data_IF_050318701933
#
_entry.id   IF_050318701933
#
_cell.length_a   1.000
_cell.length_b   1.000
_cell.length_c   1.000
_cell.angle_alpha   90.00
_cell.angle_beta   90.00
_cell.angle_gamma   90.00
#
_symmetry.space_group_name_H-M   'P 1'
#
loop_
_entity.id
_entity.type
_entity.pdbx_description
1 polymer ?
#
# COMPACT_ATOMS: atom_id res chain seq x y z
N UNK A 1 -20.90 -2.60 3.92
CA UNK A 1 -19.76 -3.54 2.03
C UNK A 1 -18.82 -3.69 2.61
N UNK A 2 -17.92 -2.26 3.24
CA UNK A 2 -16.42 -2.66 3.01
C UNK A 2 -16.15 -3.85 4.12
N UNK A 3 -16.50 -3.93 5.60
CA UNK A 3 -16.30 -5.06 6.34
C UNK A 3 -16.80 -6.16 5.83
N UNK A 4 -17.57 -6.59 5.18
CA UNK A 4 -18.02 -8.00 4.39
C UNK A 4 -17.40 -8.03 3.79
N UNK A 5 -17.00 -7.37 2.84
CA UNK A 5 -15.84 -7.63 1.45
C UNK A 5 -13.91 -8.31 2.51
N UNK A 6 -13.90 -7.58 3.33
CA UNK A 6 -12.33 -7.90 4.20
C UNK A 6 -12.93 -8.77 4.89
N UNK A 7 -14.00 -8.97 5.40
CA UNK A 7 -14.56 -10.78 6.11
C UNK A 7 -13.90 -11.94 5.27
N UNK A 8 -14.90 -11.50 3.99
CA UNK A 8 -15.27 -12.71 2.87
C UNK A 8 -13.51 -12.78 2.30
N UNK A 9 -12.49 -11.57 1.69
CA UNK A 9 -11.62 -12.06 1.12
C UNK A 9 -10.10 -12.61 1.96
N UNK A 10 -10.78 -12.04 3.69
CA UNK A 10 -9.31 -12.32 4.59
C UNK A 10 -10.08 -13.57 5.33
N UNK A 11 -11.15 -14.49 5.35
CA UNK A 11 -11.67 -15.79 5.71
C UNK A 11 -12.03 -15.46 7.19
N UNK A 12 -11.71 -14.32 7.80
CA UNK A 12 -11.36 -14.30 9.17
C UNK A 12 -12.56 -13.15 9.62
N UNK A 13 -13.73 -13.42 10.99
CA UNK A 13 -14.14 -12.16 11.13
C UNK A 13 -13.85 -10.77 12.03
N UNK A 14 -14.05 -9.94 10.79
CA UNK A 14 -14.00 -8.63 10.93
C UNK A 14 -15.34 -8.13 11.91
N UNK A 15 -14.49 -7.30 13.37
CA UNK A 15 -15.11 -6.65 14.18
C UNK A 15 -14.88 -5.23 14.07
N UNK A 16 -16.29 -4.26 14.26
CA UNK A 16 -16.74 -3.52 13.54
C UNK A 16 -17.08 -2.97 15.60
N UNK A 17 -16.25 -1.88 16.01
CA UNK A 17 -16.77 -1.30 17.30
C UNK A 17 -17.82 -0.21 17.50
N UNK A 18 -18.22 -0.33 18.16
CA UNK A 18 -19.03 1.00 18.14
C UNK A 18 -18.63 2.56 18.18
N UNK A 19 -17.63 2.62 18.87
CA UNK A 19 -17.15 3.55 18.94
C UNK A 19 -15.51 3.94 17.37
N UNK A 20 -15.89 4.59 16.74
CA UNK A 20 -15.49 4.75 15.50
C UNK A 20 -14.07 5.61 15.57
N UNK A 21 -13.94 6.82 16.49
CA UNK A 21 -12.65 7.13 17.06
C UNK A 21 -11.81 6.43 17.93
N UNK A 22 -11.07 5.49 17.55
CA UNK A 22 -10.62 4.32 18.36
C UNK A 22 -9.76 4.92 18.91
N UNK A 23 -8.61 6.01 17.72
CA UNK A 23 -7.20 6.71 18.18
C UNK A 23 -7.54 7.44 18.95
N UNK A 24 -8.66 8.27 18.85
CA UNK A 24 -9.05 9.31 20.00
C UNK A 24 -9.67 8.60 21.35
N UNK A 25 -10.28 7.59 21.32
CA UNK A 25 -10.53 6.81 22.58
C UNK A 25 -9.24 6.53 23.20
N UNK A 26 -8.19 5.73 22.35
CA UNK A 26 -6.88 5.03 22.99
C UNK A 26 -6.09 6.55 23.67
N UNK A 27 -6.09 7.87 23.15
CA UNK A 27 -5.30 8.90 23.94
C UNK A 27 -6.09 9.34 24.82
N UNK A 28 -7.20 9.26 25.42
CA UNK A 28 -8.32 9.54 25.88
C UNK A 28 -7.64 8.63 27.13
N UNK A 29 -8.09 7.20 27.00
CA UNK A 29 -7.65 6.65 28.09
C UNK A 29 -6.13 6.11 28.30
N UNK A 30 -4.91 6.52 28.15
CA UNK A 30 -3.92 6.88 28.62
C UNK A 30 -3.91 8.32 29.17
N UNK A 31 -4.49 9.33 28.74
CA UNK A 31 -4.36 10.54 29.16
C UNK A 31 -5.16 10.55 30.74
N UNK A 32 -6.17 10.06 30.92
CA UNK A 32 -6.93 9.49 31.96
C UNK A 32 -6.45 8.93 33.15
N UNK A 33 -5.56 7.88 32.32
CA UNK A 33 -4.81 6.71 33.04
C UNK A 33 -3.87 7.79 33.79
N UNK A 34 -2.59 8.54 33.02
CA UNK A 34 -1.86 9.22 33.79
C UNK A 34 -2.18 10.05 34.88
N UNK A 35 -3.62 10.74 34.15
CA UNK A 35 -4.22 11.77 35.38
C UNK A 35 -4.51 11.23 36.95
N UNK A 36 -4.85 10.12 36.72
CA UNK A 36 -5.12 8.91 37.82
C UNK A 36 -6.91 8.77 37.86
N UNK A 37 -7.35 9.64 36.71
CA UNK A 37 -9.04 9.97 36.82
C UNK A 37 -9.48 8.68 36.25
N UNK A 38 -9.21 7.41 35.62
CA UNK A 38 -9.08 6.57 35.12
C UNK A 38 -8.02 5.41 35.66
N UNK A 39 -8.61 3.87 36.46
CA UNK A 39 -7.62 2.94 36.56
C UNK A 39 -7.72 1.77 35.44
N UNK A 40 -7.17 1.85 34.22
CA UNK A 40 -6.85 0.56 33.46
C UNK A 40 -6.72 -0.83 33.40
N UNK A 41 -5.41 -0.89 34.74
CA UNK A 41 -5.12 -2.13 35.04
C UNK A 41 -6.27 -2.87 35.83
N UNK A 42 -7.00 -2.37 36.72
CA UNK A 42 -7.95 -3.02 37.23
C UNK A 42 -9.15 -3.84 36.40
N UNK A 43 -9.12 -3.57 35.28
CA UNK A 43 -9.88 -4.87 33.93
C UNK A 43 -8.97 -4.94 33.51
N UNK A 44 -7.67 -5.06 32.92
CA UNK A 44 -6.91 -6.11 32.00
C UNK A 44 -6.70 -7.67 32.68
N UNK A 45 -8.02 -8.16 33.34
CA UNK A 45 -7.34 -9.65 33.53
C UNK A 45 -7.37 -10.19 32.30
N UNK A 46 -6.42 -10.06 31.47
CA UNK A 46 -6.73 -10.81 30.04
C UNK A 46 -5.34 -11.11 29.67
N UNK A 47 -5.23 -12.67 30.18
CA UNK A 47 -3.65 -13.17 29.38
C UNK A 47 -3.24 -12.48 28.16
N UNK A 48 -2.64 -11.32 28.23
CA UNK A 48 -1.33 -10.90 26.46
C UNK A 48 -0.41 -11.87 27.05
N UNK A 49 -0.09 -12.96 27.00
CA UNK A 49 1.10 -13.25 26.35
C UNK A 49 0.64 -14.18 25.28
N UNK A 50 0.16 -13.94 24.08
CA UNK A 50 0.64 -14.34 22.69
C UNK A 50 1.57 -13.99 21.65
N UNK A 51 2.86 -14.79 21.37
CA UNK A 51 3.41 -14.41 21.08
C UNK A 51 2.96 -14.20 19.41
N UNK A 52 4.18 -12.85 18.64
CA UNK A 52 3.69 -12.45 18.08
C UNK A 52 4.88 -13.03 16.67
N UNK A 53 4.30 -14.33 16.46
CA UNK A 53 5.08 -15.42 15.82
C UNK A 53 4.32 -15.17 14.24
N UNK A 54 5.25 -14.78 13.41
CA UNK A 54 4.78 -14.40 11.71
C UNK A 54 3.93 -15.46 11.71
N UNK A 55 2.73 -15.59 11.07
CA UNK A 55 2.06 -16.81 10.39
C UNK A 55 3.02 -17.28 9.31
N UNK A 56 3.03 -18.16 9.16
CA UNK A 56 4.21 -18.94 7.98
C UNK A 56 2.74 -19.87 8.02
N UNK A 57 2.60 -19.49 6.34
CA UNK A 57 1.20 -19.76 5.80
C UNK A 57 0.98 -21.26 5.54
N UNK A 58 -0.02 -21.73 6.24
CA UNK A 58 -0.73 -23.10 6.42
C UNK A 58 -2.15 -23.10 6.57
N UNK A 59 -3.10 -23.76 5.43
CA UNK A 59 -4.37 -23.36 5.81
C UNK A 59 -5.05 -24.12 6.97
N UNK A 60 -3.96 -25.44 7.70
CA UNK A 60 -4.71 -26.09 9.04
C UNK A 60 -4.21 -24.86 9.82
N UNK A 61 -3.77 -23.57 10.47
CA UNK A 61 -3.85 -22.72 10.96
C UNK A 61 -4.84 -21.80 11.28
N UNK A 62 -5.20 -21.74 10.28
CA UNK A 62 -7.02 -20.93 10.50
C UNK A 62 -7.69 -22.14 10.74
N UNK A 63 -7.95 -23.31 10.41
CA UNK A 63 -9.17 -24.19 10.95
C UNK A 63 -8.40 -24.53 12.77
N UNK A 64 -7.33 -24.19 13.09
CA UNK A 64 -7.36 -24.51 14.51
C UNK A 64 -7.90 -22.99 15.07
N UNK A 65 -7.34 -22.16 14.95
CA UNK A 65 -8.03 -20.68 14.67
C UNK A 65 -9.51 -20.29 14.72
N UNK A 66 -9.81 -20.98 13.93
CA UNK A 66 -11.50 -20.97 13.58
C UNK A 66 -12.31 -22.18 14.66
N UNK A 67 -11.43 -22.87 14.96
CA UNK A 67 -11.52 -24.10 16.56
C UNK A 67 -11.77 -23.48 17.70
N UNK A 68 -10.61 -22.32 17.80
CA UNK A 68 -10.06 -21.93 19.01
C UNK A 68 -11.18 -20.32 19.11
N UNK A 69 -11.70 -19.96 18.25
CA UNK A 69 -12.56 -18.71 17.94
C UNK A 69 -14.11 -19.39 18.13
N UNK A 70 -14.42 -20.55 17.92
CA UNK A 70 -15.73 -20.53 18.11
C UNK A 70 -16.00 -21.18 19.62
N UNK A 71 -14.77 -21.85 20.11
CA UNK A 71 -15.11 -21.73 21.34
C UNK A 71 -15.09 -20.97 22.47
N UNK A 72 -14.63 -19.36 22.03
CA UNK A 72 -14.47 -17.58 22.84
C UNK A 72 -15.08 -17.07 22.46
N UNK A 73 -16.27 -16.92 21.01
CA UNK A 73 -17.13 -16.40 21.16
C UNK A 73 -18.28 -15.54 22.10
N UNK A 74 -18.33 -16.15 23.46
CA UNK A 74 -19.48 -15.86 23.73
C UNK A 74 -19.35 -14.74 25.25
N UNK A 75 -18.83 -13.99 24.76
CA UNK A 75 -18.49 -11.88 24.88
C UNK A 75 -18.62 -11.35 23.63
N UNK A 76 -19.71 -11.01 23.07
CA UNK A 76 -20.37 -10.09 22.10
C UNK A 76 -20.05 -9.22 23.09
N UNK A 77 -18.82 -7.96 23.08
CA UNK A 77 -18.77 -6.60 23.74
C UNK A 77 -20.45 -5.99 22.91
N UNK A 78 -21.14 -5.36 24.20
CA UNK A 78 -22.58 -5.03 24.09
C UNK A 78 -22.49 -4.17 22.87
N UNK A 79 -23.02 -3.76 21.98
CA UNK A 79 -23.02 -3.05 20.58
C UNK A 79 -21.93 -2.53 19.54
N UNK A 80 -20.92 -4.15 19.02
CA UNK A 80 -20.37 -4.26 17.68
C UNK A 80 -21.04 -4.88 17.40
N UNK A 81 -20.99 -4.70 15.51
CA UNK A 81 -21.11 -5.54 14.61
C UNK A 81 -20.27 -6.56 14.33
N UNK A 82 -20.65 -7.65 13.76
CA UNK A 82 -19.96 -8.42 13.47
C UNK A 82 -20.18 -8.72 12.26
N UNK A 83 -18.99 -8.57 10.90
CA UNK A 83 -18.99 -9.27 9.91
C UNK A 83 -18.29 -10.88 9.93
N UNK A 84 -19.12 -11.60 9.43
CA UNK A 84 -18.62 -13.30 9.18
C UNK A 84 -18.14 -13.53 7.60
N UNK A 85 -17.09 -14.31 7.40
CA UNK A 85 -16.95 -14.59 6.30
C UNK A 85 -18.20 -15.63 5.18
N UNK A 86 -19.05 -15.18 4.11
CA UNK A 86 -19.76 -15.73 3.19
C UNK A 86 -19.36 -16.66 2.37
N UNK A 87 -18.27 -16.00 1.75
CA UNK A 87 -17.46 -16.71 0.41
C UNK A 87 -16.95 -18.21 0.65
N UNK A 88 -16.85 -18.99 -0.13
CA UNK A 88 -16.40 -20.06 -0.42
C UNK A 88 -14.93 -20.13 -0.34
N UNK A 89 -13.94 -20.50 0.18
CA UNK A 89 -12.57 -20.48 0.22
C UNK A 89 -12.09 -20.74 -1.31
N UNK A 90 -12.49 -21.17 -2.03
CA UNK A 90 -12.05 -21.73 -3.33
C UNK A 90 -11.89 -20.46 -4.31
N UNK A 91 -13.35 -19.60 -4.24
CA UNK A 91 -13.74 -18.49 -4.68
C UNK A 91 -12.94 -17.25 -4.29
N UNK A 92 -12.50 -17.49 -3.09
CA UNK A 92 -11.83 -16.44 -2.47
C UNK A 92 -9.89 -16.47 -2.95
N UNK A 93 -9.56 -17.79 -3.33
CA UNK A 93 -8.38 -17.88 -3.59
C UNK A 93 -8.36 -17.01 -5.55
N UNK A 94 -9.61 -17.61 -6.09
CA UNK A 94 -9.59 -16.94 -7.40
C UNK A 94 -9.39 -15.29 -7.31
N UNK A 95 -10.41 -15.02 -6.38
CA UNK A 95 -10.50 -13.18 -6.61
C UNK A 95 -8.57 -12.90 -5.89
N UNK A 96 -8.34 -13.35 -4.94
CA UNK A 96 -7.08 -13.00 -4.80
C UNK A 96 -5.93 -13.63 -5.61
N UNK A 97 -5.82 -14.35 -6.50
CA UNK A 97 -5.20 -14.81 -7.56
C UNK A 97 -5.29 -13.47 -8.94
N UNK A 98 -6.37 -13.22 -9.44
CA UNK A 98 -6.87 -12.10 -10.26
C UNK A 98 -5.66 -10.73 -9.52
N UNK A 99 -6.10 -10.58 -8.07
CA UNK A 99 -5.55 -9.54 -7.78
C UNK A 99 -3.93 -9.06 -7.99
N UNK A 100 -3.59 -10.38 -7.48
CA UNK A 100 -1.91 -10.59 -7.91
C UNK A 100 -1.52 -10.39 -9.11
N UNK A 101 -2.33 -10.53 -10.16
CA UNK A 101 -1.77 -10.35 -11.81
C UNK A 101 -2.48 -9.20 -12.08
N UNK A 102 -3.55 -8.69 -11.23
CA UNK A 102 -3.52 -6.96 -12.00
C UNK A 102 -2.76 -6.22 -11.07
N UNK A 103 -1.39 -6.60 -9.92
CA UNK A 103 -0.85 -5.78 -9.21
C UNK A 103 0.18 -6.01 -10.31
N UNK A 104 0.77 -7.02 -10.61
CA UNK A 104 1.76 -7.67 -11.70
C UNK A 104 1.75 -6.58 -13.23
N UNK A 105 0.70 -6.40 -13.06
CA UNK A 105 0.58 -5.70 -14.90
C UNK A 105 0.60 -4.46 -14.30
N UNK A 106 0.14 -3.53 -13.48
CA UNK A 106 0.27 -2.25 -12.77
C UNK A 106 1.98 -1.66 -12.43
N UNK A 107 2.72 -2.63 -12.68
CA UNK A 107 3.99 -2.35 -12.14
C UNK A 107 4.77 -2.05 -13.49
N UNK A 108 5.85 -0.96 -12.80
CA UNK A 108 7.04 -0.90 -13.58
C UNK A 108 6.00 0.33 -15.17
N UNK A 109 5.32 0.90 -14.74
CA UNK A 109 4.76 2.10 -15.41
C UNK A 109 5.36 3.03 -15.63
N UNK A 110 6.05 3.55 -15.04
CA UNK A 110 7.46 4.63 -14.70
C UNK A 110 8.42 4.54 -15.22
N UNK A 111 8.81 3.86 -16.87
CA UNK A 111 9.97 3.61 -17.73
C UNK A 111 10.92 4.95 -17.57
N UNK A 112 11.48 5.27 -16.84
CA UNK A 112 12.46 5.80 -17.19
C UNK A 112 13.30 5.97 -18.38
N UNK A 113 12.92 5.48 -18.72
CA UNK A 113 14.31 5.07 -19.97
C UNK A 113 13.38 6.01 -21.85
N UNK A 114 12.24 6.73 -21.45
CA UNK A 114 11.83 7.41 -22.46
C UNK A 114 12.14 8.80 -22.52
N UNK A 115 12.62 9.29 -20.78
CA UNK A 115 13.32 10.42 -21.01
C UNK A 115 14.90 10.38 -21.77
N UNK A 116 15.42 9.58 -20.99
CA UNK A 116 17.00 9.24 -21.25
C UNK A 116 17.28 9.27 -23.01
N UNK A 117 16.05 8.35 -23.84
CA UNK A 117 16.19 8.43 -25.62
C UNK A 117 16.09 9.81 -25.81
N UNK A 118 14.67 10.70 -25.42
CA UNK A 118 14.46 11.95 -25.71
C UNK A 118 15.49 12.29 -25.64
N UNK A 119 16.00 13.37 -24.22
CA UNK A 119 16.92 13.69 -23.94
C UNK A 119 18.67 13.66 -25.18
N UNK A 120 18.87 12.23 -25.16
CA UNK A 120 19.72 12.11 -26.14
C UNK A 120 19.50 12.81 -28.04
N UNK A 121 18.08 12.27 -28.04
CA UNK A 121 17.68 12.87 -29.61
C UNK A 121 17.35 14.62 -29.57
N UNK A 122 17.67 15.38 -28.32
CA UNK A 122 17.72 16.68 -28.02
C UNK A 122 19.00 16.96 -28.54
N UNK A 123 19.91 16.74 -27.52
CA UNK A 123 21.56 16.90 -27.58
C UNK A 123 21.66 16.61 -28.80
N UNK A 124 21.66 15.77 -30.01
CA UNK A 124 21.80 16.19 -31.08
C UNK A 124 21.56 17.17 -31.84
N UNK A 125 20.06 17.21 -31.69
CA UNK A 125 19.05 18.04 -32.76
C UNK A 125 19.47 19.58 -31.99
N UNK A 126 20.20 19.95 -30.98
CA UNK A 126 20.54 21.09 -30.29
C UNK A 126 21.86 21.64 -30.93
N UNK A 127 22.67 20.84 -31.64
CA UNK A 127 23.84 21.27 -31.77
C UNK A 127 24.01 21.96 -33.32
N UNK A 128 23.08 21.39 -34.44
CA UNK A 128 22.62 21.70 -35.99
C UNK A 128 22.49 23.47 -35.69
N UNK A 129 21.51 24.09 -35.35
CA UNK A 129 21.79 25.68 -35.41
C UNK A 129 23.31 26.07 -35.20
N UNK A 130 23.38 25.81 -34.25
CA UNK A 130 25.22 26.42 -33.73
C UNK A 130 26.12 26.19 -34.62
N UNK A 131 26.29 25.04 -35.75
CA UNK A 131 26.96 24.09 -36.10
C UNK A 131 26.59 25.16 -37.82
N UNK A 132 25.46 25.00 -38.27
CA UNK A 132 25.39 25.62 -39.64
C UNK A 132 25.62 27.06 -39.10
N UNK A 133 25.69 28.07 -38.10
CA UNK A 133 26.14 29.29 -38.27
C UNK A 133 28.01 29.69 -38.33
N UNK A 134 28.34 28.73 -37.48
CA UNK A 134 29.67 28.74 -37.82
C UNK A 134 30.60 28.05 -38.78
N UNK A 135 29.41 27.68 -39.73
CA UNK A 135 30.05 27.00 -41.23
C UNK A 135 29.52 28.44 -42.16
N UNK A 136 28.35 29.22 -42.04
CA UNK A 136 28.03 29.62 -42.49
C UNK A 136 29.17 30.96 -42.32
N UNK A 137 29.80 31.68 -41.38
CA UNK A 137 30.56 32.62 -41.12
C UNK A 137 31.91 31.88 -41.53
N UNK A 138 32.63 31.25 -41.32
CA UNK A 138 33.39 30.52 -42.07
C UNK A 138 33.35 30.98 -43.55
N UNK A 139 32.82 30.21 -44.08
CA UNK A 139 32.63 30.41 -46.04
C UNK A 139 32.44 32.06 -46.09
N UNK A 140 31.73 32.93 -45.16
CA UNK A 140 31.80 34.36 -45.64
C UNK A 140 33.32 34.57 -45.64
N UNK A 141 33.91 34.23 -43.99
CA UNK A 141 35.33 34.69 -44.37
C UNK A 141 36.21 34.43 -45.43
N UNK A 142 36.36 33.33 -45.85
CA UNK A 142 36.77 32.66 -46.83
C UNK A 142 36.81 33.54 -48.12
N UNK A 143 35.38 33.57 -48.63
CA UNK A 143 34.78 34.51 -49.61
C UNK A 143 35.74 35.77 -49.74
N UNK A 144 35.56 36.70 -48.65
CA UNK A 144 36.04 37.41 -48.04
C UNK A 144 37.71 37.97 -48.20
N UNK A 145 38.09 36.91 -47.74
CA UNK A 145 39.79 37.04 -48.05
C UNK A 145 40.30 36.88 -49.74
N UNK A 146 39.30 35.96 -50.64
CA UNK A 146 39.12 35.97 -51.62
C UNK A 146 38.85 37.03 -52.72
N UNK A 147 38.12 38.08 -52.45
CA UNK A 147 37.90 39.37 -52.82
C UNK A 147 38.45 40.62 -52.50
N UNK A 148 40.04 40.30 -51.47
CA UNK A 148 41.10 41.33 -51.70
C UNK A 148 42.38 41.27 -52.38
N UNK A 149 42.56 39.84 -53.10
CA UNK A 149 43.20 39.81 -54.44
C UNK A 149 42.88 40.10 -55.45
#
# INVERSE_FOLDING_TARGET
LVCQILADINGIPVIRPQMIETTALGAAMVAGNTLGLWNIEAKIDCDLEDEFEKPKRRQSFLQKIARSLSVSAEHPTKGADVFRSSIVDEKREEMINAWKLAVERSMRWTKIKKQEQQRREYRIRSTLPIGLFMLSSFAILILSTSSKL
#
